data_IF_672410896028
#
_entry.id   IF_672410896028
#
_cell.length_a   1.000
_cell.length_b   1.000
_cell.length_c   1.000
_cell.angle_alpha   90.00
_cell.angle_beta   90.00
_cell.angle_gamma   90.00
#
_symmetry.space_group_name_H-M   'P 1'
#
loop_
_entity.id
_entity.type
_entity.pdbx_description
1 polymer ?
#
# COMPACT_ATOMS: atom_id res chain seq x y z
N UNK A 1 -7.64 14.25 16.42
CA UNK A 1 -6.99 14.67 15.26
C UNK A 1 -5.31 14.47 16.10
N UNK A 2 -4.83 13.49 15.21
CA UNK A 2 -3.26 13.27 15.46
C UNK A 2 -2.67 13.19 13.97
N UNK A 3 -1.99 14.07 13.77
CA UNK A 3 -1.30 14.09 12.35
C UNK A 3 -0.47 13.09 12.62
N UNK A 4 -0.05 12.05 11.91
CA UNK A 4 1.09 11.85 11.61
C UNK A 4 2.28 12.10 11.16
N UNK A 5 2.74 12.82 11.63
CA UNK A 5 4.02 13.84 11.09
C UNK A 5 5.06 12.51 10.43
N UNK A 6 4.85 11.95 9.21
CA UNK A 6 5.41 11.01 8.75
C UNK A 6 6.83 11.79 8.26
N UNK A 7 7.61 10.99 8.76
CA UNK A 7 8.97 11.81 8.36
C UNK A 7 9.34 11.49 6.48
N UNK A 8 10.37 11.94 6.21
CA UNK A 8 10.41 12.11 5.02
C UNK A 8 10.79 10.71 4.75
N UNK A 9 11.49 10.00 5.55
CA UNK A 9 12.30 8.93 5.54
C UNK A 9 10.94 7.20 5.37
N UNK A 10 10.37 8.17 6.26
CA UNK A 10 9.02 6.83 6.03
C UNK A 10 8.25 7.03 4.69
N UNK A 11 8.04 8.55 4.29
CA UNK A 11 7.82 8.41 3.13
C UNK A 11 8.41 7.52 2.26
N UNK A 12 9.61 7.76 1.81
CA UNK A 12 10.52 7.38 0.89
C UNK A 12 10.52 5.87 1.10
N UNK A 13 9.93 5.09 2.06
CA UNK A 13 9.79 3.18 2.48
C UNK A 13 8.46 3.32 1.83
N UNK A 14 7.38 3.94 2.26
CA UNK A 14 6.15 3.57 1.50
C UNK A 14 6.26 3.84 -0.05
N UNK A 15 6.77 5.18 -0.25
CA UNK A 15 6.72 4.97 -2.16
C UNK A 15 7.68 3.79 -2.83
N UNK A 16 8.85 3.12 -2.36
CA UNK A 16 9.59 2.02 -2.47
C UNK A 16 8.71 1.27 -2.66
N UNK A 17 7.83 0.31 -1.31
CA UNK A 17 6.88 -0.13 -1.15
C UNK A 17 6.25 -0.67 -2.55
N UNK A 18 5.53 0.39 -2.69
CA UNK A 18 4.35 0.66 -3.93
C UNK A 18 4.96 0.32 -4.90
N UNK A 19 6.06 1.42 -5.08
CA UNK A 19 7.11 1.02 -6.69
C UNK A 19 7.57 -0.31 -6.40
N UNK A 20 7.91 -1.33 -5.72
CA UNK A 20 8.33 -2.14 -5.71
C UNK A 20 7.19 -3.61 -6.05
N UNK A 21 5.95 -3.38 -5.56
CA UNK A 21 5.17 -4.09 -5.83
C UNK A 21 4.50 -3.69 -7.30
N UNK A 22 4.83 -2.65 -7.61
CA UNK A 22 4.27 -2.18 -9.44
C UNK A 22 5.37 -3.11 -10.38
N UNK A 23 6.85 -2.88 -9.88
CA UNK A 23 7.58 -3.95 -10.41
C UNK A 23 7.36 -5.40 -10.31
N UNK A 24 6.98 -5.94 -9.43
CA UNK A 24 6.96 -7.24 -8.80
C UNK A 24 5.79 -7.74 -9.87
N UNK A 25 4.82 -7.16 -10.21
CA UNK A 25 3.45 -7.35 -11.26
C UNK A 25 3.53 -7.35 -12.73
N UNK A 26 4.83 -6.01 -12.64
CA UNK A 26 4.96 -5.20 -14.13
C UNK A 26 3.93 -4.46 -14.49
N UNK A 27 3.27 -3.80 -13.54
CA UNK A 27 2.24 -3.01 -13.57
C UNK A 27 3.07 -1.42 -14.07
N UNK A 28 2.25 -0.55 -15.07
CA UNK A 28 2.41 1.03 -15.06
C UNK A 28 1.75 1.15 -13.67
N UNK A 29 2.17 2.13 -12.91
CA UNK A 29 1.76 3.40 -11.66
C UNK A 29 0.53 4.02 -12.36
N UNK A 30 -0.26 3.06 -11.55
CA UNK A 30 -2.22 3.65 -11.88
C UNK A 30 -1.95 4.25 -9.97
N UNK A 31 -3.03 5.78 -10.56
CA UNK A 31 -3.14 6.81 -9.72
C UNK A 31 -4.27 6.30 -8.73
N UNK A 32 -5.36 5.11 -9.35
CA UNK A 32 -6.11 4.41 -8.49
C UNK A 32 -5.28 3.70 -7.31
N UNK A 33 -5.01 2.67 -8.04
CA UNK A 33 -4.15 1.90 -7.36
C UNK A 33 -3.09 2.41 -6.22
N UNK A 34 -2.41 3.27 -6.38
CA UNK A 34 -1.61 4.16 -5.66
C UNK A 34 -2.16 4.37 -3.99
N UNK A 35 -3.02 5.28 -4.35
CA UNK A 35 -3.63 5.98 -3.24
C UNK A 35 -4.62 4.64 -2.38
N UNK A 36 -5.22 3.18 -2.98
CA UNK A 36 -5.11 2.20 -2.26
C UNK A 36 -3.91 1.68 -1.40
N UNK A 37 -2.65 1.36 -2.26
CA UNK A 37 -1.82 0.45 -1.96
C UNK A 37 -1.15 1.82 -0.71
N UNK A 38 -0.62 3.27 -0.85
CA UNK A 38 -0.65 4.23 0.13
C UNK A 38 -1.30 3.93 0.94
N UNK A 39 -2.69 4.10 0.96
CA UNK A 39 -3.41 4.10 2.43
C UNK A 39 -3.24 2.91 3.22
N UNK A 40 -3.09 1.60 2.79
CA UNK A 40 -2.73 0.08 2.90
C UNK A 40 -1.17 0.35 3.85
N UNK A 41 -0.27 0.56 3.32
CA UNK A 41 1.09 0.68 3.48
C UNK A 41 1.03 2.07 4.76
N UNK A 42 0.37 2.72 4.94
CA UNK A 42 0.25 3.77 6.07
C UNK A 42 -0.60 3.43 7.41
N UNK A 43 -1.42 2.13 7.13
CA UNK A 43 -2.10 1.21 8.05
C UNK A 43 -0.78 0.42 8.67
N UNK A 44 -0.47 -0.61 7.68
CA UNK A 44 0.85 -1.49 8.43
C UNK A 44 1.83 -0.62 9.03
N UNK A 45 2.42 0.35 8.52
CA UNK A 45 3.16 1.34 9.06
C UNK A 45 3.10 1.67 10.51
N UNK A 46 1.16 2.00 10.60
CA UNK A 46 0.92 2.31 12.43
C UNK A 46 0.86 1.36 13.07
N UNK A 47 0.55 -0.44 12.23
CA UNK A 47 1.02 -1.48 13.14
C UNK A 47 2.02 -1.79 13.51
N UNK A 48 3.10 -0.77 13.18
CA UNK A 48 4.56 -1.06 13.90
C UNK A 48 5.44 -1.85 12.66
N UNK A 49 5.64 -1.82 11.49
CA UNK A 49 6.17 -2.38 10.43
C UNK A 49 7.03 -1.41 9.92
N UNK A 50 8.14 -1.60 10.04
CA UNK A 50 9.40 -0.34 9.59
C UNK A 50 9.72 -0.67 8.64
N UNK A 51 10.00 -1.89 7.61
CA UNK A 51 10.81 -2.69 6.35
C UNK A 51 10.00 -1.88 5.50
N UNK A 52 10.27 -1.38 4.44
CA UNK A 52 10.14 -1.20 3.02
C UNK A 52 9.52 -2.60 2.34
N UNK A 53 10.68 -3.57 2.32
CA UNK A 53 10.53 -4.77 2.29
C UNK A 53 9.60 -5.36 2.86
N UNK A 54 9.04 -5.70 4.18
CA UNK A 54 8.01 -6.23 4.43
C UNK A 54 6.81 -5.75 4.11
N UNK A 55 6.79 -4.20 4.17
CA UNK A 55 5.32 -3.35 3.61
C UNK A 55 5.33 -3.63 2.31
N UNK A 56 6.10 -3.91 0.96
CA UNK A 56 6.17 -4.77 -0.12
C UNK A 56 5.66 -6.04 -0.15
N UNK A 57 6.39 -7.14 0.29
CA UNK A 57 6.03 -8.25 0.91
C UNK A 57 4.19 -8.31 1.51
N UNK A 58 3.99 -7.06 2.40
CA UNK A 58 2.49 -7.37 2.53
C UNK A 58 1.27 -6.62 1.87
N UNK A 59 2.03 -6.15 1.10
CA UNK A 59 1.41 -5.78 0.38
C UNK A 59 0.90 -6.46 -1.23
N UNK A 60 1.78 -7.44 -1.13
CA UNK A 60 1.65 -8.64 -2.50
C UNK A 60 0.76 -9.66 -2.24
N UNK A 61 1.02 -9.87 -0.59
CA UNK A 61 -0.14 -10.97 0.23
C UNK A 61 -1.30 -10.14 0.55
N UNK A 62 -1.51 -9.15 0.55
CA UNK A 62 -3.00 -8.50 0.20
C UNK A 62 -3.21 -8.33 -0.95
N UNK A 63 -2.50 -8.23 -1.79
CA UNK A 63 -3.13 -7.69 -3.24
C UNK A 63 -1.92 -8.66 -3.93
N UNK A 64 -2.72 -9.86 -4.52
CA UNK A 64 -2.40 -10.37 -5.83
C UNK A 64 -2.72 -10.07 -7.15
N UNK A 65 -2.50 -8.46 -7.27
CA UNK A 65 -2.95 -8.12 -8.55
C UNK A 65 -3.59 -6.65 -8.99
N UNK A 66 -4.12 -5.86 -9.68
CA UNK A 66 -4.68 -4.60 -10.09
C UNK A 66 -6.12 -4.78 -9.76
N UNK A 67 -6.57 -5.89 -9.50
CA UNK A 67 -8.00 -6.35 -9.76
C UNK A 67 -8.53 -6.78 -8.10
N UNK A 68 -7.51 -6.99 -7.59
CA UNK A 68 -7.34 -6.91 -5.93
C UNK A 68 -8.01 -5.65 -5.39
N UNK A 69 -6.56 -4.83 -5.89
CA UNK A 69 -6.91 -3.26 -5.63
C UNK A 69 -7.96 -2.72 -5.97
N UNK A 70 -8.47 -2.86 -6.65
CA UNK A 70 -10.04 -2.30 -7.75
C UNK A 70 -11.30 -2.64 -6.54
N UNK A 71 -10.90 -4.11 -5.87
CA UNK A 71 -12.04 -4.11 -5.24
C UNK A 71 -11.45 -5.02 -3.72
N UNK A 72 -11.07 -3.47 -3.01
CA UNK A 72 -10.40 -3.87 -1.39
C UNK A 72 -11.50 -5.04 -0.99
N UNK A 73 -11.33 -5.17 0.12
CA UNK A 73 -12.16 -6.14 0.84
C UNK A 73 -13.08 -5.44 1.65
N UNK A 74 -13.05 -4.22 1.81
CA UNK A 74 -14.21 -3.56 2.31
C UNK A 74 -14.97 -2.34 1.14
N UNK A 75 -16.18 -3.19 0.37
CA UNK A 75 -17.07 -2.92 -0.49
C UNK A 75 -17.89 -3.82 -0.67
N UNK A 76 -18.11 -4.31 0.84
CA UNK A 76 -19.74 -5.24 1.07
C UNK A 76 -20.03 -3.93 1.81
N UNK A 77 -20.95 -2.85 0.77
CA UNK A 77 -22.37 -2.40 0.50
C UNK A 77 -23.23 -3.58 0.66
N UNK A 78 -23.17 -4.26 1.63
CA UNK A 78 -24.39 -5.15 2.22
C UNK A 78 -25.47 -3.90 1.98
N UNK A 79 -26.82 -3.66 1.09
CA UNK A 79 -27.79 -3.52 0.89
C UNK A 79 -29.00 -4.52 2.05
#
# INVERSE_FOLDING_TARGET
MLGASFRESDLRLMSGAVQAWYRHFGLAPDTRCSVVLCSSVIDLFKQGHGSADDLAALLIALYDGPKSVERPPTSTKAH
#
